data_IF_042971169616
#
_entry.id   IF_042971169616
#
_cell.length_a   1.000
_cell.length_b   1.000
_cell.length_c   1.000
_cell.angle_alpha   90.00
_cell.angle_beta   90.00
_cell.angle_gamma   90.00
#
_symmetry.space_group_name_H-M   'P 1'
#
loop_
_entity.id
_entity.type
_entity.pdbx_description
1 polymer ?
#
# COMPACT_ATOMS: atom_id res chain seq x y z
N UNK A 1 -19.01 8.75 16.82
CA UNK A 1 -19.12 7.50 18.23
C UNK A 1 -17.60 7.23 18.16
N UNK A 2 -16.77 7.48 19.24
CA UNK A 2 -15.33 7.14 19.69
C UNK A 2 -15.41 5.26 20.24
N UNK A 3 -15.46 4.44 19.83
CA UNK A 3 -15.79 2.97 20.50
C UNK A 3 -14.41 2.98 21.07
N UNK A 4 -14.19 3.00 21.79
CA UNK A 4 -12.91 2.70 22.47
C UNK A 4 -12.00 1.54 22.60
N UNK A 5 -10.76 2.33 22.27
CA UNK A 5 -9.74 1.19 21.75
C UNK A 5 -9.51 1.09 19.98
N UNK A 6 -9.92 1.56 19.17
CA UNK A 6 -10.19 2.15 18.04
C UNK A 6 -8.98 3.11 17.75
N UNK A 7 -8.02 3.17 17.02
CA UNK A 7 -6.94 4.20 16.68
C UNK A 7 -7.55 5.07 15.38
N UNK A 8 -7.79 6.43 15.73
CA UNK A 8 -8.10 7.29 15.02
C UNK A 8 -8.23 7.17 13.65
N UNK A 9 -8.92 7.27 12.62
CA UNK A 9 -8.76 7.00 11.00
C UNK A 9 -8.17 8.08 10.73
N UNK A 10 -7.21 7.24 9.85
CA UNK A 10 -5.87 8.07 8.97
C UNK A 10 -6.27 7.77 7.40
N UNK A 11 -6.09 9.28 6.78
CA UNK A 11 -6.48 9.13 5.46
C UNK A 11 -4.76 9.12 4.70
N UNK A 12 -5.10 8.16 3.92
CA UNK A 12 -3.78 7.63 2.63
C UNK A 12 -3.93 8.48 1.42
N UNK A 13 -3.20 8.93 0.99
CA UNK A 13 -3.35 9.85 -0.51
C UNK A 13 -1.92 8.69 -1.46
N UNK A 14 -2.30 8.07 -2.72
CA UNK A 14 -1.72 7.35 -3.68
C UNK A 14 -1.17 7.91 -4.87
N UNK A 15 -0.39 8.16 -5.13
CA UNK A 15 0.09 8.79 -6.41
C UNK A 15 0.18 8.08 -7.32
N UNK A 16 -0.43 8.18 -8.62
CA UNK A 16 0.35 7.26 -9.72
C UNK A 16 1.54 7.24 -10.56
N UNK A 17 2.52 6.92 -9.88
CA UNK A 17 3.96 7.08 -10.52
C UNK A 17 3.84 6.21 -11.42
N UNK A 18 3.30 5.45 -11.91
CA UNK A 18 3.27 4.95 -13.76
C UNK A 18 3.03 6.23 -14.67
N UNK A 19 1.89 6.45 -14.01
CA UNK A 19 1.74 7.72 -15.39
C UNK A 19 2.80 8.40 -15.68
N UNK A 20 3.93 8.89 -15.06
CA UNK A 20 5.42 9.88 -15.59
C UNK A 20 5.55 9.12 -16.81
N UNK A 21 5.74 7.93 -16.88
CA UNK A 21 5.93 7.13 -18.23
C UNK A 21 5.05 7.10 -19.45
N UNK A 22 3.95 7.71 -19.12
CA UNK A 22 3.36 8.09 -20.16
C UNK A 22 2.97 9.72 -20.74
N UNK A 23 4.28 11.01 -20.18
CA UNK A 23 4.28 11.90 -20.03
C UNK A 23 2.98 12.91 -18.90
N UNK A 24 2.48 12.13 -17.96
CA UNK A 24 2.28 12.81 -16.77
C UNK A 24 3.82 13.29 -16.15
N UNK A 25 3.68 14.51 -15.64
CA UNK A 25 4.85 15.22 -14.87
C UNK A 25 5.10 15.00 -13.96
N UNK A 26 6.04 14.77 -13.28
CA UNK A 26 6.35 14.28 -11.95
C UNK A 26 6.14 15.51 -10.62
N UNK A 27 6.27 16.55 -11.55
CA UNK A 27 6.19 18.20 -10.55
C UNK A 27 4.55 17.93 -9.75
N UNK A 28 3.57 17.77 -11.06
CA UNK A 28 2.23 17.45 -10.53
C UNK A 28 1.84 16.49 -9.37
N UNK A 29 2.61 15.06 -9.35
CA UNK A 29 2.35 14.53 -8.58
C UNK A 29 2.85 14.81 -7.33
N UNK A 30 4.24 15.57 -7.43
CA UNK A 30 4.82 16.14 -6.13
C UNK A 30 4.28 17.34 -5.60
N UNK A 31 3.77 18.13 -6.31
CA UNK A 31 2.28 19.08 -5.80
C UNK A 31 1.14 18.69 -5.20
N UNK A 32 0.45 17.46 -5.52
CA UNK A 32 -0.15 16.81 -5.48
C UNK A 32 -0.31 16.55 -3.72
N UNK A 33 0.81 15.79 -3.76
CA UNK A 33 1.33 15.08 -2.26
C UNK A 33 1.32 16.96 -1.10
N UNK A 34 2.40 17.86 -1.94
CA UNK A 34 2.51 19.04 -0.95
C UNK A 34 0.94 19.46 -0.47
N UNK A 35 0.19 19.18 -1.95
CA UNK A 35 -0.97 20.40 -1.08
C UNK A 35 -2.02 18.90 -0.13
N UNK A 36 -1.78 18.13 -0.57
CA UNK A 36 -2.08 16.81 0.27
C UNK A 36 -2.07 17.54 2.04
N UNK A 37 -0.71 17.29 2.32
CA UNK A 37 0.32 17.57 3.27
C UNK A 37 -0.60 19.06 3.63
N UNK A 38 -0.63 19.91 3.32
CA UNK A 38 -0.91 21.29 3.76
C UNK A 38 -2.43 21.31 3.69
N UNK A 39 -3.30 20.86 3.31
CA UNK A 39 -4.83 20.39 3.76
C UNK A 39 -4.89 19.85 5.12
N UNK A 40 -4.36 19.26 5.26
CA UNK A 40 -4.24 18.55 6.88
C UNK A 40 -5.42 17.66 6.82
N UNK A 41 -5.98 17.01 5.70
CA UNK A 41 -6.82 15.87 5.05
C UNK A 41 -6.11 14.83 5.44
N UNK A 42 -4.56 14.47 4.94
CA UNK A 42 -4.13 13.69 4.62
C UNK A 42 -2.73 13.17 5.27
N UNK A 43 -2.93 11.81 6.35
CA UNK A 43 -1.56 11.49 7.29
C UNK A 43 -0.49 10.86 6.57
N UNK A 44 -0.64 9.98 5.01
CA UNK A 44 0.28 9.64 4.63
C UNK A 44 0.26 9.95 2.85
N UNK A 45 1.43 9.78 2.60
CA UNK A 45 1.21 9.34 0.68
C UNK A 45 2.01 8.11 0.44
N UNK A 46 1.46 7.41 -1.21
CA UNK A 46 1.53 6.18 -0.99
C UNK A 46 2.18 6.26 -2.78
N UNK A 47 3.05 5.41 -2.85
CA UNK A 47 3.83 4.94 -4.21
C UNK A 47 3.55 3.76 -4.43
N UNK A 48 3.01 3.16 -5.69
CA UNK A 48 3.31 1.48 -6.22
C UNK A 48 4.75 1.40 -6.33
N UNK A 49 5.25 -0.04 -6.46
CA UNK A 49 6.01 -0.94 -7.07
C UNK A 49 6.14 -1.89 -8.08
N UNK A 50 6.45 -1.87 -8.91
CA UNK A 50 6.72 -2.99 -9.81
C UNK A 50 7.76 -2.84 -10.48
N UNK A 51 8.90 -3.69 -10.77
CA UNK A 51 10.15 -3.63 -11.85
C UNK A 51 9.93 -3.50 -13.56
N UNK A 52 9.15 -5.13 -14.38
CA UNK A 52 9.02 -5.16 -15.25
C UNK A 52 7.87 -5.27 -15.96
N UNK A 53 7.13 -5.65 -14.97
CA UNK A 53 5.55 -6.32 -15.07
C UNK A 53 4.93 -5.23 -15.51
N UNK A 54 4.70 -4.20 -14.53
CA UNK A 54 4.06 -3.37 -14.56
C UNK A 54 4.96 -2.12 -14.41
N UNK A 55 5.89 -0.97 -15.30
CA UNK A 55 6.91 -0.60 -15.11
C UNK A 55 6.69 1.26 -14.45
N UNK A 56 7.20 1.35 -13.60
CA UNK A 56 7.16 3.07 -12.87
C UNK A 56 8.43 3.56 -12.62
N UNK A 57 8.37 4.71 -12.39
CA UNK A 57 9.33 5.44 -11.18
C UNK A 57 9.45 4.18 -9.83
N UNK A 58 10.72 3.93 -9.80
CA UNK A 58 11.01 3.28 -8.44
C UNK A 58 10.65 4.06 -7.37
N UNK A 59 9.77 2.68 -6.84
CA UNK A 59 9.49 3.15 -5.21
C UNK A 59 10.36 3.66 -4.22
N UNK A 60 11.25 3.67 -3.77
CA UNK A 60 12.21 4.16 -2.59
C UNK A 60 12.55 5.63 -2.90
N UNK A 61 13.42 5.41 -4.77
CA UNK A 61 13.29 6.47 -5.30
C UNK A 61 12.66 7.56 -5.15
N UNK A 62 11.39 7.19 -5.50
CA UNK A 62 10.11 8.31 -5.42
C UNK A 62 9.74 8.99 -4.26
N UNK A 63 9.81 7.75 -3.31
CA UNK A 63 9.34 8.27 -1.69
C UNK A 63 10.37 8.95 -1.25
N UNK A 64 11.55 9.12 -1.61
CA UNK A 64 13.07 9.70 -1.14
C UNK A 64 12.41 11.34 -1.78
N UNK A 65 12.60 11.48 -3.20
CA UNK A 65 12.07 12.72 -3.33
C UNK A 65 10.47 13.74 -2.62
N UNK A 66 9.62 12.44 -2.44
CA UNK A 66 8.77 12.83 -1.62
C UNK A 66 8.80 13.18 -0.19
N UNK A 67 9.73 12.67 0.67
CA UNK A 67 10.07 12.99 1.73
C UNK A 67 10.88 14.11 1.64
N UNK A 68 11.63 14.85 0.56
CA UNK A 68 12.36 15.71 0.97
C UNK A 68 11.33 17.45 0.91
N UNK A 69 10.18 17.30 0.32
CA UNK A 69 9.47 18.31 -0.23
C UNK A 69 7.81 17.68 0.72
N UNK A 70 8.11 16.89 1.76
CA UNK A 70 7.14 16.73 3.24
C UNK A 70 7.40 16.46 4.30
N UNK A 71 6.84 16.91 5.35
CA UNK A 71 7.51 17.41 6.26
C UNK A 71 6.51 16.71 7.73
N UNK A 72 5.17 16.44 7.36
CA UNK A 72 4.65 15.53 8.13
C UNK A 72 3.84 14.06 7.98
N UNK A 73 3.45 13.77 6.86
CA UNK A 73 2.55 12.66 5.91
C UNK A 73 3.96 11.33 6.09
N UNK A 74 2.93 10.81 6.36
CA UNK A 74 4.07 9.35 6.51
C UNK A 74 4.19 8.74 5.00
N UNK A 75 5.39 8.07 4.54
CA UNK A 75 5.27 7.63 3.19
C UNK A 75 5.28 6.14 3.13
N UNK A 76 4.70 5.77 1.92
CA UNK A 76 4.25 4.43 1.78
C UNK A 76 4.59 3.69 0.85
N UNK A 77 4.60 2.50 0.52
CA UNK A 77 4.26 1.38 -0.75
C UNK A 77 2.57 0.96 -0.42
N UNK A 78 2.39 0.64 -1.71
CA UNK A 78 1.28 0.49 -2.18
C UNK A 78 1.02 -0.75 -3.36
N UNK A 79 1.78 -1.80 -2.94
CA UNK A 79 3.05 -2.35 -2.36
C UNK A 79 3.78 -2.44 -2.56
N UNK A 80 5.00 -2.62 -2.02
CA UNK A 80 6.10 -2.90 -2.77
C UNK A 80 6.16 -4.45 -3.33
N UNK A 81 5.68 -5.19 -4.25
CA UNK A 81 5.31 -5.54 -5.42
C UNK A 81 6.78 -6.86 -5.07
N UNK A 82 7.93 -5.59 -5.59
CA UNK A 82 9.31 -6.30 -6.21
C UNK A 82 10.05 -7.15 -4.58
N UNK A 83 8.96 -7.08 -3.51
CA UNK A 83 9.69 -7.51 -2.52
C UNK A 83 10.34 -8.45 -2.31
N UNK A 84 9.68 -9.80 -3.05
CA UNK A 84 10.37 -11.28 -2.87
C UNK A 84 11.49 -10.87 -3.92
N UNK A 85 11.87 -9.93 -5.09
CA UNK A 85 12.76 -9.58 -5.98
C UNK A 85 14.12 -9.31 -5.66
N UNK A 86 13.60 -8.64 -4.55
CA UNK A 86 14.88 -7.44 -3.91
C UNK A 86 15.99 -8.54 -3.06
N UNK A 87 17.46 -8.10 -2.77
CA UNK A 87 18.45 -8.49 -1.55
C UNK A 87 17.68 -7.76 -0.43
N UNK A 88 17.66 -8.60 0.60
CA UNK A 88 17.16 -8.03 1.49
C UNK A 88 17.93 -7.01 2.65
N UNK A 89 18.85 -7.59 2.73
CA UNK A 89 20.13 -6.67 2.89
C UNK A 89 20.55 -5.27 2.05
N UNK A 90 20.65 -5.09 0.88
CA UNK A 90 20.42 -3.58 0.41
C UNK A 90 19.10 -2.97 0.67
N UNK A 91 17.89 -3.68 0.78
CA UNK A 91 16.41 -2.87 1.03
C UNK A 91 16.60 -2.60 2.42
N UNK A 92 17.09 -3.38 3.44
CA UNK A 92 17.35 -2.80 4.93
C UNK A 92 18.02 -1.56 5.08
N UNK A 93 19.10 -1.29 3.97
CA UNK A 93 20.21 -0.03 4.05
C UNK A 93 19.24 1.52 3.49
N UNK A 94 19.11 0.46 2.18
CA UNK A 94 18.16 1.80 1.42
C UNK A 94 16.43 2.61 2.42
N UNK A 95 16.05 1.13 2.72
CA UNK A 95 15.01 1.34 3.47
C UNK A 95 14.87 2.41 4.95
N UNK A 96 16.31 2.19 5.86
CA UNK A 96 17.14 2.70 6.42
C UNK A 96 17.48 3.89 6.36
N UNK A 97 17.53 4.75 5.06
CA UNK A 97 18.11 5.44 5.07
C UNK A 97 17.03 6.45 4.70
N UNK A 98 15.86 5.82 4.11
CA UNK A 98 14.96 6.83 3.69
C UNK A 98 14.14 7.25 4.61
N UNK A 99 14.04 6.23 6.36
CA UNK A 99 13.71 6.39 7.08
C UNK A 99 14.52 7.54 7.88
N UNK A 100 15.85 7.27 7.87
CA UNK A 100 16.59 8.73 8.12
C UNK A 100 15.95 10.14 7.76
N UNK A 101 16.00 10.20 6.04
CA UNK A 101 15.93 11.53 5.55
C UNK A 101 14.41 12.04 5.94
N UNK A 102 13.39 11.01 6.08
CA UNK A 102 12.34 11.25 6.23
C UNK A 102 11.76 11.95 8.03
N UNK A 103 12.57 11.52 8.64
CA UNK A 103 12.53 11.63 10.26
C UNK A 103 11.80 10.63 11.07
N UNK A 104 11.98 9.38 10.16
CA UNK A 104 11.41 8.44 10.73
C UNK A 104 9.25 8.33 10.57
N UNK A 105 9.85 8.66 9.14
CA UNK A 105 7.87 8.74 8.53
C UNK A 105 7.49 7.41 7.56
N UNK A 106 8.51 6.56 8.13
CA UNK A 106 7.90 5.29 6.70
C UNK A 106 7.26 4.49 7.31
N UNK A 107 6.73 3.51 6.17
CA UNK A 107 5.95 2.78 6.26
C UNK A 107 5.96 1.53 4.87
N UNK A 108 6.41 0.49 5.22
CA UNK A 108 6.96 -0.46 4.04
C UNK A 108 5.58 -1.35 4.44
N UNK A 109 4.86 -1.39 3.48
CA UNK A 109 4.05 -2.12 2.79
C UNK A 109 4.74 -3.66 1.96
N UNK A 110 4.21 -4.49 1.84
CA UNK A 110 4.96 -5.59 1.15
C UNK A 110 3.94 -6.41 0.67
N UNK A 111 4.49 -7.42 -0.36
CA UNK A 111 3.70 -8.43 -1.09
C UNK A 111 3.99 -9.54 -1.46
N UNK A 112 3.49 -10.51 -1.88
CA UNK A 112 4.20 -11.70 -3.28
C UNK A 112 4.43 -11.23 -3.96
N UNK A 113 3.96 -9.94 -4.62
CA UNK A 113 4.04 -9.90 -6.13
C UNK A 113 2.64 -10.81 -6.94
N UNK A 114 2.54 -10.30 -8.35
CA UNK A 114 1.81 -11.01 -8.78
C UNK A 114 2.55 -12.58 -9.31
N UNK A 115 1.86 -13.65 -9.54
CA UNK A 115 2.58 -15.43 -9.75
C UNK A 115 2.67 -15.15 -11.37
N UNK A 116 3.80 -16.26 -11.58
CA UNK A 116 4.41 -16.09 -13.03
C UNK A 116 2.36 -16.49 -13.88
N UNK A 117 1.45 -17.37 -13.15
CA UNK A 117 0.20 -17.58 -13.66
C UNK A 117 -0.66 -16.40 -13.82
N UNK A 118 -0.06 -15.03 -13.10
CA UNK A 118 -1.04 -14.35 -13.53
C UNK A 118 -0.79 -13.67 -14.99
N UNK A 119 0.18 -14.27 -15.81
CA UNK A 119 0.66 -13.12 -17.04
C UNK A 119 1.84 -13.72 -17.32
N UNK A 120 2.52 -13.38 -18.87
CA UNK A 120 3.43 -14.18 -19.06
C UNK A 120 4.75 -12.71 -18.88
N UNK A 121 4.11 -11.38 -18.39
CA UNK A 121 5.30 -10.06 -17.79
C UNK A 121 5.57 -10.29 -16.20
N UNK A 122 4.88 -11.40 -15.67
CA UNK A 122 4.94 -11.29 -14.54
C UNK A 122 6.27 -12.98 -14.34
N UNK A 123 5.92 -13.90 -15.16
CA UNK A 123 6.68 -15.13 -15.12
C UNK A 123 8.66 -14.06 -16.08
N UNK A 124 8.36 -13.32 -16.95
CA UNK A 124 9.67 -12.76 -17.46
C UNK A 124 10.14 -11.68 -16.35
N UNK A 125 9.78 -11.15 -15.41
CA UNK A 125 10.02 -10.38 -14.89
C UNK A 125 10.76 -11.44 -13.37
N UNK A 126 10.20 -12.31 -12.91
CA UNK A 126 10.90 -13.42 -12.15
C UNK A 126 11.91 -13.61 -13.20
N UNK A 127 11.77 -14.31 -14.14
CA UNK A 127 12.95 -14.56 -15.06
C UNK A 127 14.32 -14.21 -14.59
N UNK A 128 13.77 -12.41 -15.29
CA UNK A 128 14.74 -11.65 -15.19
C UNK A 128 15.98 -11.46 -13.95
N UNK A 129 15.09 -11.39 -13.05
CA UNK A 129 15.42 -11.11 -11.59
C UNK A 129 16.11 -12.70 -10.84
N UNK A 130 16.19 -13.57 -11.82
CA UNK A 130 16.81 -15.35 -11.73
C UNK A 130 15.85 -15.80 -10.58
N UNK A 131 14.72 -15.61 -10.21
CA UNK A 131 14.05 -16.23 -9.30
C UNK A 131 12.85 -17.02 -9.58
N UNK A 132 13.26 -18.34 -8.92
CA UNK A 132 12.03 -19.11 -9.48
C UNK A 132 10.62 -18.58 -8.63
N UNK A 133 9.32 -18.82 -9.37
CA UNK A 133 7.85 -18.68 -8.22
C UNK A 133 7.90 -19.31 -6.85
N UNK A 134 8.60 -20.17 -6.81
CA UNK A 134 8.36 -21.27 -5.59
C UNK A 134 8.94 -20.62 -4.41
N UNK A 135 9.78 -19.75 -4.90
CA UNK A 135 11.25 -18.66 -3.57
C UNK A 135 10.47 -17.62 -3.40
N UNK A 136 9.05 -17.64 -3.87
CA UNK A 136 8.31 -15.84 -3.54
C UNK A 136 7.73 -16.02 -1.91
N UNK A 137 7.62 -17.04 -1.46
CA UNK A 137 6.68 -17.07 -0.20
C UNK A 137 8.04 -17.36 0.69
N UNK A 138 8.56 -18.31 0.99
CA UNK A 138 10.28 -18.18 2.15
C UNK A 138 10.88 -16.60 1.66
N UNK A 139 11.35 -16.12 0.42
CA UNK A 139 11.69 -14.81 0.22
C UNK A 139 10.69 -13.73 0.87
N UNK A 140 10.08 -13.67 0.92
CA UNK A 140 9.08 -12.91 1.57
C UNK A 140 9.05 -12.90 3.09
N UNK A 141 9.25 -14.59 3.55
CA UNK A 141 9.04 -14.69 5.17
C UNK A 141 10.70 -14.06 5.91
N UNK A 142 11.50 -14.66 4.95
CA UNK A 142 13.27 -14.46 5.54
C UNK A 142 13.49 -13.00 5.27
N UNK A 143 12.78 -12.40 4.55
CA UNK A 143 12.68 -11.23 4.00
C UNK A 143 12.54 -10.27 5.16
N UNK A 144 11.02 -10.33 5.37
CA UNK A 144 10.82 -9.80 7.10
C UNK A 144 11.61 -9.58 7.83
N UNK A 145 11.88 -11.12 8.20
CA UNK A 145 12.57 -11.55 9.46
C UNK A 145 13.66 -11.12 9.52
N UNK A 146 14.39 -10.81 8.10
CA UNK A 146 16.08 -10.12 8.14
C UNK A 146 15.82 -8.76 8.33
N UNK A 147 14.53 -8.16 7.78
CA UNK A 147 14.72 -6.28 7.71
C UNK A 147 14.20 -6.06 9.47
N UNK A 148 13.75 -6.94 10.25
CA UNK A 148 13.35 -6.97 11.60
C UNK A 148 14.92 -7.05 12.50
N UNK A 149 15.71 -7.91 12.07
CA UNK A 149 16.91 -8.28 12.53
C UNK A 149 18.10 -7.05 12.14
N UNK A 150 17.91 -6.78 10.82
CA UNK A 150 18.82 -5.58 9.91
C UNK A 150 18.69 -4.50 10.49
N UNK A 151 17.82 -4.19 11.30
CA UNK A 151 17.47 -3.17 12.20
C UNK A 151 17.42 -3.21 13.29
N UNK A 152 17.36 -3.53 13.99
CA UNK A 152 17.74 -4.11 15.19
C UNK A 152 19.30 -3.67 15.92
N UNK A 153 19.99 -3.56 17.19
CA UNK A 153 21.11 -3.28 17.71
C UNK A 153 22.56 -4.41 17.35
N UNK A 154 22.31 -5.60 16.91
CA UNK A 154 23.12 -6.68 17.20
C UNK A 154 23.41 -7.30 15.78
N UNK A 155 24.61 -7.68 15.54
CA UNK A 155 24.91 -8.22 14.26
C UNK A 155 24.53 -9.54 13.68
N UNK A 156 23.80 -9.68 12.51
CA UNK A 156 23.08 -10.98 12.37
C UNK A 156 23.77 -11.98 11.90
N UNK A 157 23.58 -12.87 12.50
CA UNK A 157 24.05 -14.35 11.49
C UNK A 157 22.12 -14.75 11.66
N UNK A 158 22.26 -15.31 10.68
CA UNK A 158 21.41 -15.67 9.89
C UNK A 158 21.32 -17.27 8.85
N UNK A 159 20.16 -17.93 9.24
CA UNK A 159 20.61 -19.41 7.89
C UNK A 159 19.23 -20.02 7.65
N UNK A 160 18.51 -19.44 6.32
CA UNK A 160 17.39 -20.28 6.37
C UNK A 160 17.27 -21.02 5.10
N UNK A 161 16.31 -20.77 4.07
CA UNK A 161 15.92 -21.61 2.95
C UNK A 161 17.08 -20.91 1.84
N UNK A 162 16.64 -19.80 1.87
CA UNK A 162 17.04 -18.57 0.43
C UNK A 162 18.04 -17.79 1.11
N UNK A 163 18.34 -17.21 1.90
CA UNK A 163 19.34 -16.12 2.52
C UNK A 163 20.17 -16.80 3.68
N UNK A 164 21.30 -16.01 3.41
CA UNK A 164 22.66 -16.89 4.87
C UNK A 164 23.25 -15.50 4.60
N UNK A 165 23.21 -15.17 6.25
CA UNK A 165 24.23 -13.88 6.54
C UNK A 165 24.45 -14.70 7.80
N UNK A 166 26.19 -13.94 7.98
CA UNK A 166 27.20 -14.34 8.91
C UNK A 166 27.71 -12.83 10.22
N UNK A 167 27.07 -12.71 10.97
CA UNK A 167 28.10 -11.22 11.53
C UNK A 167 28.12 -9.89 10.75
N UNK A 168 26.67 -9.95 10.27
CA UNK A 168 26.34 -8.68 9.20
C UNK A 168 25.82 -7.59 9.92
N UNK A 169 26.17 -6.53 9.91
CA UNK A 169 25.54 -5.10 10.76
C UNK A 169 25.70 -4.08 10.14
N UNK A 170 24.50 -3.40 9.34
CA UNK A 170 24.45 -2.76 7.94
C UNK A 170 24.13 -1.35 8.93
N UNK A 171 24.25 -0.03 8.04
CA UNK A 171 24.17 1.16 8.68
C UNK A 171 23.57 1.74 7.63
N UNK A 172 22.78 2.79 7.57
CA UNK A 172 22.13 3.16 8.57
C UNK A 172 21.62 2.07 9.82
N UNK A 173 20.62 2.12 11.15
CA UNK A 173 19.55 2.44 11.44
C UNK A 173 18.63 2.84 11.08
N UNK A 174 17.07 2.74 11.15
CA UNK A 174 15.99 3.69 11.30
C UNK A 174 15.73 4.70 11.94
N UNK A 175 15.30 5.52 11.88
CA UNK A 175 15.06 6.79 13.51
C UNK A 175 14.18 6.24 14.16
N UNK A 176 12.94 5.21 13.63
CA UNK A 176 11.65 4.91 14.19
C UNK A 176 12.56 3.53 14.75
N UNK A 177 12.37 3.23 16.30
CA UNK A 177 12.38 2.26 16.89
C UNK A 177 11.92 0.88 16.74
N UNK A 178 10.34 1.33 15.81
CA UNK A 178 10.16 -0.15 14.83
C UNK A 178 9.57 0.76 13.58
N UNK A 179 10.16 -0.02 12.97
CA UNK A 179 9.55 0.40 11.16
C UNK A 179 8.56 -0.09 10.99
N UNK A 180 6.76 -0.01 10.16
CA UNK A 180 6.06 -0.44 10.70
C UNK A 180 6.03 -1.82 9.23
N UNK A 181 5.44 -2.48 9.16
CA UNK A 181 5.85 -3.05 8.03
C UNK A 181 4.18 -4.14 7.58
N UNK A 182 3.53 -3.74 7.10
CA UNK A 182 2.44 -4.32 6.61
C UNK A 182 2.61 -4.80 5.24
N UNK A 183 1.56 -5.98 5.50
CA UNK A 183 1.36 -6.96 4.11
C UNK A 183 0.30 -7.47 3.61
N UNK A 184 -0.02 -6.96 2.11
CA UNK A 184 -0.86 -7.04 1.51
C UNK A 184 -0.92 -8.32 1.38
N UNK A 185 -1.90 -8.41 1.08
CA UNK A 185 -2.92 -9.87 0.93
C UNK A 185 -4.30 -9.63 0.52
N UNK A 186 -4.63 -10.27 -0.98
CA UNK A 186 -5.62 -10.26 -1.34
C UNK A 186 -6.33 -11.55 -2.17
N UNK A 187 -6.58 -12.83 -1.61
CA UNK A 187 -6.94 -13.74 -2.32
C UNK A 187 -7.92 -13.38 -3.17
N UNK A 188 -7.98 -14.23 -4.10
CA UNK A 188 -9.13 -14.19 -4.86
C UNK A 188 -10.55 -14.59 -4.10
N UNK A 189 -11.54 -14.72 -4.44
CA UNK A 189 -12.94 -15.39 -4.23
C UNK A 189 -12.75 -16.85 -4.06
N UNK A 190 -12.24 -17.41 -5.21
CA UNK A 190 -12.43 -18.77 -5.55
C UNK A 190 -11.06 -19.47 -4.89
N UNK A 191 -10.24 -18.55 -3.90
CA UNK A 191 -8.87 -19.07 -3.60
C UNK A 191 -9.47 -20.14 -2.46
N UNK A 192 -8.51 -21.47 -2.66
CA UNK A 192 -9.07 -22.60 -1.63
C UNK A 192 -8.86 -22.07 -0.38
N UNK A 193 -10.00 -22.46 0.80
CA UNK A 193 -9.90 -21.87 2.05
C UNK A 193 -8.71 -22.11 2.51
N UNK A 194 -8.28 -23.01 2.82
CA UNK A 194 -6.43 -23.35 3.36
C UNK A 194 -5.60 -22.41 3.23
N UNK A 195 -5.50 -22.00 1.71
CA UNK A 195 -4.67 -21.54 0.93
C UNK A 195 -4.95 -20.15 1.68
N UNK A 196 -6.15 -18.84 1.71
CA UNK A 196 -6.59 -18.27 2.19
C UNK A 196 -5.96 -17.95 3.64
N UNK A 197 -6.55 -18.82 4.56
CA UNK A 197 -6.18 -19.37 5.85
C UNK A 197 -5.04 -18.39 6.27
N UNK A 198 -3.62 -19.55 5.25
CA UNK A 198 -2.39 -19.55 5.26
C UNK A 198 -1.84 -18.31 5.08
N UNK A 199 -2.38 -17.44 4.22
CA UNK A 199 -2.00 -15.99 3.64
C UNK A 199 -2.57 -15.11 4.98
N UNK A 200 -4.00 -15.08 5.45
CA UNK A 200 -4.06 -14.52 6.71
C UNK A 200 -3.24 -14.63 7.63
N UNK A 201 -2.83 -15.87 8.19
CA UNK A 201 -1.95 -15.97 9.41
C UNK A 201 -0.92 -15.88 9.25
N UNK A 202 -0.29 -15.41 8.41
CA UNK A 202 1.18 -14.65 7.13
C UNK A 202 1.09 -13.40 7.86
N UNK A 203 0.28 -12.39 7.60
CA UNK A 203 -0.63 -11.33 8.05
C UNK A 203 -0.02 -11.19 9.74
N UNK A 204 -0.71 -11.98 10.41
CA UNK A 204 -1.21 -12.19 11.81
C UNK A 204 0.36 -12.10 12.62
N UNK A 205 1.05 -13.58 11.98
CA UNK A 205 2.61 -13.70 12.38
C UNK A 205 3.74 -12.72 12.41
N UNK A 206 3.54 -12.24 11.15
CA UNK A 206 5.10 -11.20 10.18
C UNK A 206 4.69 -10.01 10.29
N UNK A 207 3.63 -9.56 10.12
CA UNK A 207 3.31 -7.94 9.65
C UNK A 207 2.96 -7.08 11.53
N UNK A 208 2.74 -5.80 10.82
CA UNK A 208 2.09 -5.03 11.67
C UNK A 208 0.72 -4.70 11.80
N UNK A 209 0.26 -4.90 10.03
CA UNK A 209 -1.22 -4.74 10.08
C UNK A 209 -1.16 -5.28 8.53
N UNK A 210 -2.35 -5.23 7.64
CA UNK A 210 -3.21 -5.74 6.45
C UNK A 210 -3.22 -4.38 5.55
N UNK A 211 -3.00 -4.74 4.17
CA UNK A 211 -3.37 -4.25 3.01
C UNK A 211 -3.77 -4.82 1.87
N UNK A 212 -5.52 -4.33 1.37
CA UNK A 212 -6.30 -5.16 0.91
C UNK A 212 -6.17 -3.86 -0.31
N UNK A 213 -6.76 -4.14 -1.60
CA UNK A 213 -7.42 -3.74 -2.50
C UNK A 213 -8.51 -4.59 -3.19
N UNK A 214 -9.88 -3.66 -3.63
CA UNK A 214 -10.66 -4.61 -4.59
C UNK A 214 -11.33 -5.30 -3.82
N UNK A 215 -11.74 -5.49 -2.84
CA UNK A 215 -12.22 -6.19 -1.53
C UNK A 215 -13.39 -5.78 -1.45
N UNK A 216 -14.33 -6.04 -1.42
CA UNK A 216 -15.85 -5.94 -1.22
C UNK A 216 -16.02 -5.25 0.43
N UNK A 217 -16.49 -4.42 1.00
CA UNK A 217 -16.58 -4.18 2.40
C UNK A 217 -16.87 -5.85 3.51
N UNK A 218 -17.83 -6.12 3.20
CA UNK A 218 -18.58 -7.64 3.81
C UNK A 218 -17.08 -8.21 4.28
N UNK A 219 -16.48 -8.26 3.10
CA UNK A 219 -15.32 -9.52 2.90
C UNK A 219 -13.91 -9.01 3.83
N UNK A 220 -13.63 -7.57 3.64
CA UNK A 220 -12.97 -6.80 4.50
C UNK A 220 -13.12 -7.03 5.90
N UNK A 221 -14.75 -6.91 6.39
CA UNK A 221 -14.36 -7.00 7.57
C UNK A 221 -14.14 -8.42 8.13
N UNK A 222 -14.82 -9.36 7.13
CA UNK A 222 -14.77 -10.88 7.86
C UNK A 222 -12.84 -11.07 7.97
N UNK A 223 -12.24 -10.68 6.77
CA UNK A 223 -10.88 -11.34 6.82
C UNK A 223 -9.86 -9.92 7.62
N UNK A 224 -10.17 -9.22 7.86
CA UNK A 224 -9.45 -8.33 9.03
C UNK A 224 -10.06 -9.17 10.60
N UNK A 225 -11.14 -9.23 10.82
CA UNK A 225 -11.83 -10.24 11.83
C UNK A 225 -11.07 -11.10 12.26
N UNK A 226 -10.93 -12.09 11.32
CA UNK A 226 -9.67 -13.20 11.20
C UNK A 226 -8.47 -13.01 11.20
N UNK A 227 -7.80 -12.25 10.54
CA UNK A 227 -6.26 -11.86 11.28
C UNK A 227 -6.64 -11.08 12.41
N UNK A 228 -7.22 -10.48 13.10
CA UNK A 228 -7.12 -9.92 14.48
C UNK A 228 -7.13 -10.84 15.66
N UNK A 229 -8.03 -12.16 15.35
CA UNK A 229 -8.17 -13.58 15.73
C UNK A 229 -6.97 -14.07 15.43
N UNK A 230 -5.94 -14.13 14.66
CA UNK A 230 -5.13 -14.90 14.21
C UNK A 230 -3.67 -14.48 15.34
N UNK A 231 -3.62 -12.58 15.22
CA UNK A 231 -2.99 -12.03 15.80
C UNK A 231 -2.89 -12.25 17.19
N UNK A 232 -4.06 -12.44 17.77
CA UNK A 232 -4.48 -13.07 19.25
C UNK A 232 -3.20 -14.84 19.53
N UNK A 233 -4.08 -15.65 18.39
CA UNK A 233 -3.08 -16.58 19.23
C UNK A 233 -2.03 -16.55 18.98
N UNK A 234 -1.38 -15.73 18.19
CA UNK A 234 0.15 -15.56 18.16
C UNK A 234 0.71 -14.99 19.52
N UNK A 235 -0.36 -14.35 20.28
CA UNK A 235 0.46 -13.27 21.37
C UNK A 235 0.81 -11.87 20.64
N UNK A 236 0.12 -11.35 19.29
CA UNK A 236 0.05 -10.08 18.93
C UNK A 236 -0.64 -9.29 18.70
N UNK A 237 -1.95 -9.75 18.97
CA UNK A 237 -2.95 -8.79 19.12
C UNK A 237 -2.87 -7.15 18.91
N UNK A 238 -1.86 -6.38 19.89
CA UNK A 238 -1.34 -5.04 20.35
C UNK A 238 -0.28 -4.92 19.38
N UNK A 239 -0.11 -5.44 18.55
CA UNK A 239 0.91 -5.35 17.39
C UNK A 239 0.61 -5.22 15.92
N UNK A 240 -0.54 -6.24 16.07
CA UNK A 240 -1.21 -5.87 14.04
C UNK A 240 -2.31 -4.96 14.56
N UNK A 241 -2.73 -3.86 14.40
CA UNK A 241 -3.16 -2.89 14.63
C UNK A 241 -3.99 -1.98 13.16
N UNK A 242 -3.47 -2.16 12.45
CA UNK A 242 -3.60 -1.29 10.65
C UNK A 242 -4.50 -2.07 10.25
N UNK A 243 -5.00 -1.57 8.99
CA UNK A 243 -5.65 -2.44 8.49
C UNK A 243 -6.18 -0.97 7.20
N UNK A 244 -4.96 -1.71 6.31
CA UNK A 244 -5.45 -0.43 5.21
C UNK A 244 -5.93 -0.87 3.25
N UNK A 245 -6.33 -0.15 3.06
CA UNK A 245 -7.83 -0.29 1.77
C UNK A 245 -7.04 0.47 0.27
N UNK A 246 -6.56 -0.06 -0.36
CA UNK A 246 -6.03 0.88 -1.63
C UNK A 246 -7.27 0.97 -2.37
N UNK A 247 -8.01 2.31 -2.67
CA UNK A 247 -9.41 2.87 -3.18
C UNK A 247 -9.31 3.89 -4.54
N UNK A 248 -9.54 3.18 -5.25
CA UNK A 248 -9.38 4.21 -7.02
C UNK A 248 -10.83 5.23 -6.53
N UNK A 249 -10.52 7.14 -6.64
CA UNK A 249 -11.53 7.58 -6.63
C UNK A 249 -11.88 8.67 -7.78
N UNK A 250 -12.89 8.55 -8.12
CA UNK A 250 -13.08 9.92 -9.07
C UNK A 250 -14.66 10.94 -8.85
N UNK A 251 -14.21 11.89 -8.33
CA UNK A 251 -15.22 13.01 -7.96
C UNK A 251 -15.89 13.82 -9.07
N UNK A 252 -17.01 13.62 -9.22
CA UNK A 252 -17.79 14.18 -10.55
C UNK A 252 -19.32 13.72 -10.13
N UNK A 253 -19.81 15.21 -10.55
CA UNK A 253 -21.45 15.48 -10.29
C UNK A 253 -22.22 14.83 -11.42
N UNK A 254 -21.79 14.19 -12.42
CA UNK A 254 -22.21 12.79 -12.97
C UNK A 254 -21.61 11.91 -12.78
N UNK A 255 -22.16 10.89 -12.14
CA UNK A 255 -21.59 9.40 -11.81
C UNK A 255 -21.45 8.60 -13.21
N UNK A 256 -21.93 9.05 -14.46
CA UNK A 256 -21.39 7.92 -15.50
C UNK A 256 -19.99 8.56 -16.41
N UNK A 257 -19.64 10.10 -16.19
CA UNK A 257 -18.80 10.60 -16.57
C UNK A 257 -17.77 10.43 -15.63
N UNK A 258 -17.36 10.33 -14.41
CA UNK A 258 -16.80 9.97 -13.30
C UNK A 258 -16.11 8.44 -13.70
N UNK A 259 -17.14 7.59 -13.65
CA UNK A 259 -16.79 5.82 -14.36
C UNK A 259 -16.39 5.62 -15.59
N UNK A 260 -16.92 6.67 -16.97
CA UNK A 260 -16.00 6.25 -18.09
C UNK A 260 -14.70 7.19 -17.83
N UNK A 261 -14.82 7.60 -17.10
CA UNK A 261 -13.12 8.89 -17.16
C UNK A 261 -12.09 7.42 -15.98
N UNK A 262 -12.75 7.02 -14.97
CA UNK A 262 -11.94 6.14 -14.25
C UNK A 262 -11.51 4.93 -15.20
N UNK A 263 -12.19 4.62 -16.32
CA UNK A 263 -12.35 3.31 -16.60
C UNK A 263 -10.98 3.48 -17.93
N UNK A 264 -10.72 4.65 -18.92
CA UNK A 264 -9.99 5.08 -19.71
C UNK A 264 -8.52 5.44 -18.95
N UNK A 265 -8.58 6.05 -17.41
CA UNK A 265 -7.16 6.61 -16.83
C UNK A 265 -6.75 4.69 -16.47
N UNK A 266 -7.55 3.91 -15.90
CA UNK A 266 -7.40 2.84 -15.57
C UNK A 266 -6.99 2.08 -16.98
N UNK A 267 -7.49 1.56 -17.74
CA UNK A 267 -7.16 1.20 -18.85
C UNK A 267 -5.62 1.85 -19.41
N UNK A 268 -5.44 2.78 -19.63
CA UNK A 268 -4.02 3.54 -19.95
C UNK A 268 -3.28 3.43 -19.37
N UNK A 269 -3.41 2.80 -17.65
CA UNK A 269 -2.70 3.14 -16.25
C UNK A 269 -2.01 1.28 -16.49
N UNK A 270 -2.94 0.57 -16.71
CA UNK A 270 -2.95 -0.93 -16.39
C UNK A 270 -2.78 -2.04 -17.51
N UNK A 271 -3.38 -1.37 -18.78
CA UNK A 271 -3.89 -1.85 -19.93
C UNK A 271 -5.24 -2.21 -20.26
N UNK A 272 -5.61 -1.88 -21.07
CA UNK A 272 -6.44 -2.34 -22.13
C UNK A 272 -7.65 -3.74 -21.62
N UNK A 273 -9.02 -3.47 -20.90
CA UNK A 273 -9.18 -4.27 -20.27
C UNK A 273 -8.64 -5.17 -19.61
N UNK A 274 -7.51 -4.46 -18.35
CA UNK A 274 -6.87 -5.55 -17.40
C UNK A 274 -7.40 -5.48 -16.04
N UNK A 275 -8.41 -4.27 -15.78
CA UNK A 275 -9.52 -4.05 -15.01
C UNK A 275 -11.39 -4.77 -15.00
N UNK A 276 -11.46 -5.79 -14.52
CA UNK A 276 -13.12 -6.08 -14.97
C UNK A 276 -13.70 -5.34 -14.13
N UNK A 277 -15.06 -5.03 -15.02
CA UNK A 277 -16.37 -3.97 -14.46
C UNK A 277 -16.41 -4.90 -13.04
N UNK A 278 -16.49 -6.06 -12.66
CA UNK A 278 -17.08 -6.53 -11.35
C UNK A 278 -15.97 -6.27 -10.20
N UNK A 279 -14.28 -6.27 -10.46
CA UNK A 279 -13.54 -5.67 -9.81
C UNK A 279 -13.60 -4.34 -9.04
N UNK A 280 -13.84 -3.37 -10.40
CA UNK A 280 -14.39 -1.51 -9.93
C UNK A 280 -15.23 -1.78 -9.30
N UNK A 281 -16.16 -2.51 -9.40
CA UNK A 281 -17.55 -2.01 -8.49
C UNK A 281 -16.86 -1.97 -7.12
N UNK A 282 -15.75 -2.86 -6.38
CA UNK A 282 -15.95 -3.06 -5.25
C UNK A 282 -14.56 -1.86 -5.06
N UNK A 283 -13.34 -1.39 -6.27
CA UNK A 283 -12.11 -0.89 -5.96
C UNK A 283 -12.44 0.63 -6.43
N UNK A 284 -14.03 1.06 -6.99
CA UNK A 284 -13.71 2.61 -7.25
C UNK A 284 -15.21 2.86 -6.25
N UNK A 285 -14.69 3.97 -6.09
CA UNK A 285 -15.52 4.95 -5.61
C UNK A 285 -15.49 6.19 -6.60
N UNK A 286 -16.84 6.49 -6.90
CA UNK A 286 -17.04 8.01 -8.28
C UNK A 286 -18.59 8.13 -7.89
N UNK A 287 -18.59 9.34 -8.66
CA UNK A 287 -19.78 9.88 -8.85
C UNK A 287 -20.04 11.34 -8.04
N UNK A 288 -20.54 12.04 -7.15
CA UNK A 288 -21.06 12.71 -6.57
C UNK A 288 -20.20 12.95 -5.13
N UNK A 289 -20.10 14.14 -4.59
CA UNK A 289 -18.72 13.97 -3.42
C UNK A 289 -19.76 12.97 -2.00
N UNK A 290 -21.36 13.17 -2.09
CA UNK A 290 -22.02 12.48 -1.08
C UNK A 290 -21.74 10.53 -1.65
N UNK A 291 -21.58 10.39 -2.72
CA UNK A 291 -21.51 8.72 -3.52
C UNK A 291 -20.25 8.46 -2.72
N UNK A 292 -19.03 9.49 -3.66
CA UNK A 292 -17.70 8.80 -2.83
C UNK A 292 -17.44 9.02 -1.89
N UNK A 293 -18.14 9.70 -0.11
CA UNK A 293 -17.77 9.45 1.11
C UNK A 293 -18.68 8.54 1.31
N UNK A 294 -20.20 7.76 0.86
CA UNK A 294 -20.71 7.23 1.52
C UNK A 294 -19.68 6.09 0.92
N UNK A 295 -19.40 5.37 -0.31
CA UNK A 295 -18.68 4.48 -0.30
C UNK A 295 -17.03 4.43 0.76
N UNK A 296 -16.68 5.46 0.98
CA UNK A 296 -15.08 5.08 1.83
C UNK A 296 -16.18 4.88 3.13
N UNK A 297 -16.97 5.26 3.27
CA UNK A 297 -18.04 5.28 4.76
C UNK A 297 -17.83 3.53 4.92
N UNK A 298 -18.31 2.65 4.04
CA UNK A 298 -18.42 1.74 4.39
C UNK A 298 -17.59 0.53 4.81
N UNK A 299 -16.30 1.20 4.09
CA UNK A 299 -14.96 0.80 4.63
C UNK A 299 -14.52 0.79 6.07
N UNK A 300 -14.35 2.17 6.45
CA UNK A 300 -14.40 2.42 7.56
C UNK A 300 -15.20 1.82 9.01
N UNK A 301 -16.82 1.78 8.49
CA UNK A 301 -17.28 0.59 9.38
C UNK A 301 -17.29 -0.86 9.01
N UNK A 302 -16.75 -1.48 7.81
CA UNK A 302 -15.91 -2.73 8.12
C UNK A 302 -14.13 -2.61 8.72
N UNK A 303 -13.74 -1.75 9.54
CA UNK A 303 -12.84 -1.79 9.99
C UNK A 303 -11.44 -1.47 9.68
N UNK A 304 -11.88 -0.84 8.40
CA UNK A 304 -10.60 0.19 7.51
C UNK A 304 -10.13 1.23 8.77
N UNK A 305 -8.09 1.07 8.84
CA UNK A 305 -8.07 2.06 9.69
C UNK A 305 -7.30 3.02 8.79
N UNK A 306 -7.09 3.09 7.37
CA UNK A 306 -6.51 3.76 6.48
C UNK A 306 -6.89 3.52 5.22
N UNK A 307 -8.04 4.62 4.65
CA UNK A 307 -8.39 3.97 2.97
C UNK A 307 -7.17 5.10 2.70
N UNK A 308 -6.47 4.25 1.55
CA UNK A 308 -5.35 4.80 0.67
C UNK A 308 -6.42 5.16 -0.39
N UNK A 309 -6.52 6.10 -0.75
CA UNK A 309 -7.35 7.13 -2.09
C UNK A 309 -6.63 7.19 -2.92
N UNK A 310 -7.36 6.91 -4.94
CA UNK A 310 -6.23 7.14 -5.55
C UNK A 310 -7.02 7.63 -6.54
N UNK A 311 -6.70 9.02 -7.10
CA UNK A 311 -7.66 9.36 -8.29
C UNK A 311 -7.74 8.93 -9.53
N UNK A 312 -8.72 8.52 -10.06
CA UNK A 312 -8.58 8.20 -11.35
C UNK A 312 -9.16 9.03 -12.50
N UNK A 313 -8.36 9.87 -12.20
CA UNK A 313 -8.60 11.24 -13.63
C UNK A 313 -7.10 11.63 -13.79
N UNK A 314 -6.96 12.31 -14.99
CA UNK A 314 -5.70 13.11 -15.56
C UNK A 314 -5.41 14.56 -14.23
N UNK A 315 -6.32 15.02 -13.79
CA UNK A 315 -6.20 16.30 -13.27
C UNK A 315 -6.05 15.58 -11.57
N UNK A 316 -5.46 15.30 -11.24
CA UNK A 316 -4.79 14.75 -9.95
C UNK A 316 -5.29 16.07 -9.14
N UNK A 317 -4.58 17.43 -9.61
CA UNK A 317 -4.46 18.19 -8.56
C UNK A 317 -5.82 19.26 -8.08
N UNK A 318 -6.97 19.04 -9.19
CA UNK A 318 -8.67 19.11 -8.96
C UNK A 318 -9.21 17.98 -8.66
N UNK A 319 -8.76 16.91 -8.38
CA UNK A 319 -9.78 15.73 -8.08
C UNK A 319 -8.94 16.01 -6.48
N UNK A 320 -8.01 16.51 -6.06
CA UNK A 320 -7.92 16.44 -4.89
C UNK A 320 -7.85 17.40 -3.79
N UNK A 321 -8.43 18.90 -4.67
CA UNK A 321 -9.14 20.05 -4.01
C UNK A 321 -10.29 19.66 -4.08
N UNK A 322 -11.24 18.74 -4.81
CA UNK A 322 -12.69 18.48 -4.97
C UNK A 322 -12.94 17.43 -3.36
N UNK A 323 -11.83 16.49 -3.44
CA UNK A 323 -11.86 15.54 -2.36
C UNK A 323 -11.71 16.55 -0.98
N UNK A 324 -10.66 17.18 -0.90
CA UNK A 324 -10.39 18.37 0.00
C UNK A 324 -11.44 19.10 0.79
N UNK A 325 -12.15 19.51 -0.18
CA UNK A 325 -13.07 20.83 0.16
C UNK A 325 -14.79 19.53 0.13
N UNK A 326 -14.92 19.15 -0.76
CA UNK A 326 -16.53 18.39 -0.89
C UNK A 326 -16.39 17.38 0.11
N UNK A 327 -15.78 16.48 -0.18
CA UNK A 327 -15.71 14.83 0.45
C UNK A 327 -15.24 14.89 1.63
N UNK A 328 -13.80 15.30 2.12
CA UNK A 328 -13.49 15.19 3.83
C UNK A 328 -14.36 15.61 4.98
N UNK A 329 -14.52 16.46 4.58
CA UNK A 329 -16.04 17.58 5.48
C UNK A 329 -16.79 16.56 5.59
N UNK A 330 -17.53 15.79 5.02
CA UNK A 330 -18.40 14.70 5.05
C UNK A 330 -17.88 13.35 6.00
N UNK A 331 -16.60 13.42 5.31
CA UNK A 331 -16.28 11.99 6.43
C UNK A 331 -15.16 12.56 7.73
N UNK A 332 -15.88 13.73 8.36
CA UNK A 332 -15.50 14.52 9.46
C UNK A 332 -14.09 14.90 9.48
N UNK A 333 -13.28 15.35 8.19
CA UNK A 333 -12.21 15.64 8.22
C UNK A 333 -12.28 16.85 7.67
N UNK A 334 -11.76 17.89 8.23
CA UNK A 334 -12.05 19.14 7.95
C UNK A 334 -10.76 20.17 7.54
N UNK A 335 -10.22 20.38 6.57
CA UNK A 335 -9.25 21.02 6.07
C UNK A 335 -8.44 22.32 7.27
N UNK A 336 -7.60 22.15 7.12
CA UNK A 336 -6.61 23.48 8.34
C UNK A 336 -6.77 24.91 7.91
N UNK A 337 -7.03 25.54 7.71
CA UNK A 337 -7.31 26.90 7.89
C UNK A 337 -5.91 27.23 7.43
#
# INVERSE_FOLDING_TARGET
MSIAGQQPVQFGISLPNRAVLFGYPWDVLRQTAEQAEASGCFDSVWVGDNFLSKPRLEAIVALSALAASTQRMKLGTVCLASFPLRDPLLLAIQWASLDVISGGRTILTVCLGASAKAGPQFAAELAAMGIASRERVPRLEEGIALLRQFWGSEPVAFKGEIFEYDGVDPLPKPVQARVPILLAVNPPPDTDPAVEERALRRVARLADGWQTDGTPPAVFRERWTRIREYAAEEGRADEVTESTLHLMVNINDDANAAYQESVEFLDKYYGVGTVSSEFLESWLAFGPPESVAAKIATFLEAGCTTPILRFTSPNQLEQLHRCVDEVMPILGRNPIA
#
